data_IF_986184519419
#
_entry.id   IF_986184519419
#
_cell.length_a   1.000
_cell.length_b   1.000
_cell.length_c   1.000
_cell.angle_alpha   90.00
_cell.angle_beta   90.00
_cell.angle_gamma   90.00
#
_symmetry.space_group_name_H-M   'P 1'
#
loop_
_entity.id
_entity.type
_entity.pdbx_description
1 polymer ?
#
# COMPACT_ATOMS: atom_id res chain seq x y z
N UNK A 1 -6.26 6.64 19.05
CA UNK A 1 -6.50 5.38 19.28
C UNK A 1 -6.11 4.31 18.42
N UNK A 2 -4.83 3.69 17.95
CA UNK A 2 -4.39 3.47 16.36
C UNK A 2 -4.12 1.91 16.69
N UNK A 3 -5.76 1.23 16.19
CA UNK A 3 -4.65 -0.53 15.99
C UNK A 3 -5.18 -1.04 15.05
N UNK A 4 -4.54 -2.10 14.50
CA UNK A 4 -4.67 -3.26 13.86
C UNK A 4 -4.94 -4.13 14.59
N UNK A 5 -6.21 -5.36 14.50
CA UNK A 5 -5.99 -6.37 15.01
C UNK A 5 -6.45 -7.38 13.91
N UNK A 6 -5.08 -8.49 13.74
CA UNK A 6 -5.86 -9.79 13.24
C UNK A 6 -5.82 -10.64 14.52
N UNK A 7 -6.73 -11.63 14.57
CA UNK A 7 -6.77 -12.54 15.34
C UNK A 7 -6.05 -13.96 14.61
N UNK A 8 -4.69 -14.10 15.28
CA UNK A 8 -3.65 -14.95 14.50
C UNK A 8 -4.13 -16.00 15.32
N UNK A 9 -4.21 -17.23 15.09
CA UNK A 9 -3.98 -18.70 16.09
C UNK A 9 -2.68 -18.97 15.95
N UNK A 10 -1.51 -18.08 15.40
CA UNK A 10 -0.26 -18.27 15.95
C UNK A 10 0.63 -18.05 17.01
N UNK A 11 1.37 -18.81 17.34
CA UNK A 11 2.24 -18.57 18.89
C UNK A 11 2.62 -17.13 18.94
N UNK A 12 2.91 -16.35 20.19
CA UNK A 12 3.32 -15.04 20.42
C UNK A 12 4.15 -14.39 19.75
N UNK A 13 5.47 -15.35 19.71
CA UNK A 13 6.78 -15.37 18.71
C UNK A 13 6.12 -14.56 17.16
N UNK A 14 5.49 -15.81 16.81
CA UNK A 14 5.08 -15.42 15.01
C UNK A 14 4.48 -14.16 15.18
N UNK A 15 3.56 -13.95 16.19
CA UNK A 15 2.33 -12.60 16.27
C UNK A 15 3.53 -11.45 15.79
N UNK A 16 4.38 -11.67 16.59
CA UNK A 16 5.44 -10.95 16.78
C UNK A 16 6.10 -10.18 15.53
N UNK A 17 6.99 -11.09 15.11
CA UNK A 17 7.19 -11.66 13.78
C UNK A 17 7.11 -10.92 12.71
N UNK A 18 5.32 -11.43 12.41
CA UNK A 18 4.39 -10.77 11.59
C UNK A 18 4.25 -9.10 11.43
N UNK A 19 4.25 -8.83 12.78
CA UNK A 19 3.61 -7.45 13.00
C UNK A 19 4.92 -6.36 12.26
N UNK A 20 6.30 -6.72 12.66
CA UNK A 20 7.38 -6.14 12.39
C UNK A 20 8.15 -6.21 10.93
N UNK A 21 7.52 -7.35 10.60
CA UNK A 21 7.10 -7.69 9.01
C UNK A 21 6.75 -6.56 8.67
N UNK A 22 5.24 -6.52 8.87
CA UNK A 22 4.38 -5.62 8.39
C UNK A 22 4.77 -4.20 8.36
N UNK A 23 5.41 -3.65 9.57
CA UNK A 23 6.00 -2.16 9.60
C UNK A 23 7.16 -2.14 8.62
N UNK A 24 7.99 -2.72 8.62
CA UNK A 24 8.77 -2.91 7.43
C UNK A 24 8.35 -2.84 6.21
N UNK A 25 7.35 -3.76 5.60
CA UNK A 25 7.00 -3.38 4.11
C UNK A 25 6.14 -2.18 4.32
N UNK A 26 5.78 -1.74 5.24
CA UNK A 26 5.13 -0.09 5.42
C UNK A 26 6.29 0.66 4.87
N UNK A 27 6.84 0.81 5.84
CA UNK A 27 8.30 1.92 5.38
C UNK A 27 8.70 1.59 4.34
N UNK A 28 9.39 0.26 3.83
CA UNK A 28 9.49 -0.07 2.67
C UNK A 28 8.48 0.39 1.08
N UNK A 29 7.41 0.35 1.32
CA UNK A 29 6.31 0.43 0.36
C UNK A 29 6.74 1.89 0.03
N UNK A 30 6.54 2.67 1.04
CA UNK A 30 6.47 3.96 0.81
C UNK A 30 7.46 4.77 0.41
N UNK A 31 8.78 4.06 0.21
CA UNK A 31 10.11 4.63 0.07
C UNK A 31 10.41 3.91 -0.97
N UNK A 32 9.88 2.96 -1.77
CA UNK A 32 9.69 2.41 -2.96
C UNK A 32 9.20 3.50 -3.98
N UNK A 33 7.68 3.93 -3.62
CA UNK A 33 6.89 5.31 -4.11
C UNK A 33 8.36 6.53 -4.67
N UNK A 34 8.80 6.72 -3.71
CA UNK A 34 9.51 8.00 -3.88
C UNK A 34 10.21 7.41 -4.18
N UNK A 35 11.15 6.53 -4.27
CA UNK A 35 12.64 5.90 -5.46
C UNK A 35 11.27 5.99 -6.88
N UNK A 36 10.29 5.51 -7.47
CA UNK A 36 9.84 5.40 -8.31
C UNK A 36 9.36 6.74 -8.87
N UNK A 37 9.38 7.97 -8.66
CA UNK A 37 9.35 9.17 -8.78
C UNK A 37 10.86 9.87 -8.99
N UNK A 38 11.80 9.69 -8.63
CA UNK A 38 13.20 10.02 -8.38
C UNK A 38 13.63 9.66 -9.91
N UNK A 39 13.50 7.85 -9.89
CA UNK A 39 13.67 7.27 -11.43
C UNK A 39 12.81 8.25 -12.57
N UNK A 40 12.02 8.10 -12.36
CA UNK A 40 11.11 8.92 -13.65
C UNK A 40 11.78 10.66 -14.24
N UNK A 41 11.75 10.80 -13.20
CA UNK A 41 12.77 12.62 -13.44
C UNK A 41 13.80 11.86 -13.59
N UNK A 42 14.62 11.05 -13.41
CA UNK A 42 16.15 10.75 -13.99
C UNK A 42 16.44 10.46 -15.42
N UNK A 43 15.27 9.45 -15.70
CA UNK A 43 14.81 9.12 -17.18
C UNK A 43 14.77 10.41 -18.38
N UNK A 44 14.11 11.25 -17.82
CA UNK A 44 13.69 12.58 -18.00
C UNK A 44 14.78 13.81 -18.39
N UNK A 45 15.52 13.44 -17.39
CA UNK A 45 16.65 14.67 -17.33
C UNK A 45 17.79 14.12 -17.10
N UNK A 46 18.47 13.95 -18.33
CA UNK A 46 19.70 12.92 -18.71
C UNK A 46 20.70 13.59 -18.04
N UNK A 47 20.79 14.96 -17.39
CA UNK A 47 21.85 15.63 -16.50
C UNK A 47 21.88 15.30 -14.82
N UNK A 48 20.52 14.83 -14.83
CA UNK A 48 20.03 14.29 -13.33
C UNK A 48 20.55 13.51 -13.04
N UNK A 49 20.16 12.29 -14.26
CA UNK A 49 20.44 11.18 -14.45
C UNK A 49 22.08 10.17 -14.46
N UNK A 50 22.86 11.57 -15.06
CA UNK A 50 24.14 11.13 -15.27
C UNK A 50 25.12 10.98 -13.91
N UNK A 51 24.34 12.41 -13.13
CA UNK A 51 25.36 12.58 -12.02
C UNK A 51 24.60 12.08 -10.90
N UNK A 52 23.60 11.53 -10.50
CA UNK A 52 22.54 10.76 -9.13
C UNK A 52 22.76 9.35 -9.78
N UNK A 53 22.12 8.86 -11.18
CA UNK A 53 21.68 7.92 -11.42
C UNK A 53 22.65 6.54 -12.55
N UNK A 54 23.47 7.03 -12.45
CA UNK A 54 24.57 6.19 -13.53
C UNK A 54 25.29 5.24 -12.82
N UNK A 55 25.49 3.84 -13.79
CA UNK A 55 26.35 3.15 -13.51
C UNK A 55 25.91 2.47 -12.57
N UNK A 56 27.09 2.41 -11.51
CA UNK A 56 26.77 1.75 -9.99
C UNK A 56 26.19 2.62 -8.87
N UNK A 57 25.80 3.97 -9.05
CA UNK A 57 24.76 4.22 -8.47
C UNK A 57 24.03 4.17 -8.36
N UNK A 58 23.10 3.92 -9.62
CA UNK A 58 21.76 3.03 -9.50
C UNK A 58 21.42 2.32 -8.10
N UNK A 59 22.51 1.37 -7.94
CA UNK A 59 21.83 0.69 -5.96
C UNK A 59 21.37 1.17 -5.32
N UNK A 60 21.60 2.85 -5.28
CA UNK A 60 21.26 3.64 -4.22
C UNK A 60 19.76 3.36 -4.29
N UNK A 61 19.26 3.52 -4.81
CA UNK A 61 17.78 3.11 -5.27
C UNK A 61 16.89 2.14 -5.19
N UNK A 62 17.80 0.57 -4.67
CA UNK A 62 17.58 0.08 -4.22
C UNK A 62 17.60 -0.22 -2.54
N UNK A 63 18.54 0.04 -2.05
CA UNK A 63 19.35 0.17 -0.78
C UNK A 63 18.15 1.12 -0.10
N UNK A 64 18.24 2.41 -0.81
CA UNK A 64 17.31 3.41 -0.07
C UNK A 64 15.86 2.72 0.73
N UNK A 65 14.88 2.04 -0.26
CA UNK A 65 13.93 1.62 0.45
C UNK A 65 14.03 0.41 1.18
N UNK A 66 15.09 -0.51 1.36
CA UNK A 66 15.28 -1.41 2.08
C UNK A 66 15.74 -0.49 3.53
N UNK A 67 16.93 0.51 3.63
CA UNK A 67 16.80 1.20 4.73
C UNK A 67 15.62 1.63 5.32
N UNK A 68 14.85 2.69 4.87
CA UNK A 68 13.89 3.15 5.16
C UNK A 68 12.77 2.25 5.36
N UNK A 69 12.88 1.57 5.33
CA UNK A 69 11.63 0.18 5.96
C UNK A 69 12.10 -0.71 7.01
N UNK A 70 13.70 -0.65 6.90
CA UNK A 70 14.23 -1.01 8.23
C UNK A 70 14.55 -0.06 9.69
N UNK A 71 14.95 1.28 9.19
CA UNK A 71 14.27 2.22 10.14
C UNK A 71 12.99 2.03 10.57
N UNK A 72 12.26 2.20 9.53
CA UNK A 72 10.63 2.47 10.14
C UNK A 72 10.43 1.52 10.71
N UNK A 73 10.46 -0.07 10.13
CA UNK A 73 10.45 -1.36 11.27
C UNK A 73 10.73 -1.44 12.58
N UNK A 74 12.34 -1.06 12.92
CA UNK A 74 12.88 -0.82 14.31
C UNK A 74 12.09 0.08 15.47
N UNK A 75 12.00 1.06 14.54
CA UNK A 75 11.14 2.35 15.49
C UNK A 75 9.72 1.72 15.84
N UNK A 76 9.11 0.88 14.92
CA UNK A 76 7.63 0.68 15.59
C UNK A 76 8.36 -0.94 16.68
N UNK A 77 9.06 -1.55 16.32
CA UNK A 77 9.86 -2.51 17.07
C UNK A 77 9.94 -2.02 18.57
N UNK A 78 11.01 -0.95 18.97
CA UNK A 78 11.54 -0.30 19.77
C UNK A 78 10.19 0.80 20.76
N UNK A 79 9.41 1.26 20.40
CA UNK A 79 8.13 1.95 20.66
C UNK A 79 7.06 1.94 20.68
N UNK A 80 6.49 0.97 19.33
CA UNK A 80 5.03 0.87 19.10
C UNK A 80 4.66 -0.39 19.53
N UNK A 81 5.20 -1.55 19.59
CA UNK A 81 5.25 -2.70 20.10
C UNK A 81 4.25 -2.71 21.60
N UNK A 82 3.45 -4.01 21.56
CA UNK A 82 2.09 -3.82 22.51
C UNK A 82 2.99 -3.96 23.98
N UNK A 83 2.27 -3.52 24.95
CA UNK A 83 2.95 -3.37 26.02
C UNK A 83 1.55 -3.98 26.97
N UNK A 84 2.13 -4.17 28.71
CA UNK A 84 1.03 -4.80 29.39
C UNK A 84 -0.43 -3.04 29.59
N UNK A 85 0.53 -2.22 30.15
CA UNK A 85 -0.07 -0.90 29.74
C UNK A 85 -0.95 -0.35 28.68
N UNK A 86 -0.60 -0.75 27.42
CA UNK A 86 -1.35 -0.48 26.11
C UNK A 86 -2.07 -1.46 26.27
N UNK A 87 -2.01 -2.92 26.74
CA UNK A 87 -3.18 -4.01 26.62
C UNK A 87 -4.48 -3.13 27.45
N UNK A 88 -3.88 -3.19 28.73
CA UNK A 88 -4.85 -2.39 29.49
C UNK A 88 -5.71 -1.81 28.78
N UNK A 89 -5.10 -0.20 28.42
CA UNK A 89 -5.83 1.02 27.82
C UNK A 89 -6.66 0.59 26.48
N UNK A 90 -6.82 -0.52 26.23
CA UNK A 90 -7.44 -1.22 24.80
C UNK A 90 -8.34 -2.25 25.77
N UNK A 91 -8.21 -2.99 25.99
CA UNK A 91 -8.88 -3.98 26.60
C UNK A 91 -10.41 -3.93 26.15
N UNK A 92 -10.76 -3.05 27.12
CA UNK A 92 -12.46 -2.40 26.60
C UNK A 92 -12.75 -1.97 25.82
N UNK A 93 -12.05 -1.26 24.77
CA UNK A 93 -12.26 -0.74 23.58
C UNK A 93 -12.27 -1.75 22.54
N UNK A 94 -11.34 -2.85 22.17
CA UNK A 94 -11.04 -3.68 21.29
C UNK A 94 -12.01 -4.99 21.60
N UNK A 95 -12.67 -5.04 22.62
CA UNK A 95 -13.90 -5.92 23.19
C UNK A 95 -15.16 -5.32 22.86
N UNK A 96 -15.07 -3.97 23.18
CA UNK A 96 -16.49 -3.53 22.39
C UNK A 96 -16.62 -3.39 20.55
N UNK A 97 -15.43 -2.83 20.03
CA UNK A 97 -15.73 -2.29 18.87
C UNK A 97 -15.56 -3.95 18.34
N UNK A 98 -14.95 -4.40 18.33
CA UNK A 98 -14.29 -5.70 17.34
C UNK A 98 -14.85 -7.16 18.24
N UNK A 99 -15.57 -7.60 19.30
CA UNK A 99 -15.53 -8.54 20.13
C UNK A 99 -14.44 -9.67 20.32
N UNK A 100 -13.32 -8.72 20.28
CA UNK A 100 -12.03 -9.61 20.57
C UNK A 100 -10.86 -9.72 21.50
N UNK A 101 -10.37 -10.71 22.15
CA UNK A 101 -9.56 -10.70 22.77
C UNK A 101 -8.27 -10.20 22.59
N UNK A 102 -7.78 -8.78 23.14
CA UNK A 102 -6.71 -8.17 22.80
C UNK A 102 -5.47 -9.38 23.49
N UNK A 103 -5.27 -10.34 24.09
CA UNK A 103 -4.27 -11.17 24.57
C UNK A 103 -3.98 -11.96 23.17
N UNK A 104 -5.48 -12.08 22.51
CA UNK A 104 -5.25 -13.16 21.59
C UNK A 104 -4.53 -12.38 20.40
N UNK A 105 -4.12 -11.14 19.95
CA UNK A 105 -4.39 -10.16 18.83
C UNK A 105 -2.79 -9.49 18.21
N UNK A 106 -2.39 -9.59 17.50
CA UNK A 106 -1.32 -9.10 17.32
C UNK A 106 -1.53 -7.38 16.61
N UNK A 107 -0.86 -6.26 17.54
CA UNK A 107 -1.10 -4.43 17.55
C UNK A 107 0.21 -4.39 17.49
N UNK A 108 -0.12 -2.82 16.61
CA UNK A 108 0.85 -1.80 16.40
C UNK A 108 0.03 -0.73 17.34
N UNK A 109 0.97 -0.07 18.73
CA UNK A 109 -0.14 1.16 19.42
C UNK A 109 0.68 2.18 19.61
N UNK A 110 0.01 3.49 18.90
CA UNK A 110 0.83 4.53 20.17
C UNK A 110 -0.14 5.17 20.87
N UNK A 111 -0.13 4.90 21.90
CA UNK A 111 -0.44 6.15 23.29
C UNK A 111 0.24 6.89 23.78
N UNK A 112 -0.58 8.06 23.52
CA UNK A 112 0.43 9.61 23.29
C UNK A 112 0.35 9.87 24.76
N UNK A 113 -1.00 9.88 25.23
CA UNK A 113 -1.04 10.58 26.41
C UNK A 113 -1.16 9.21 27.67
N UNK A 114 -0.98 9.54 28.27
CA UNK A 114 -0.57 8.80 30.13
C UNK A 114 -1.89 9.35 30.88
N UNK A 115 -1.91 8.71 32.13
CA UNK A 115 -2.95 8.71 33.11
C UNK A 115 -1.92 8.76 34.28
N UNK A 116 -1.42 9.92 35.38
CA UNK A 116 -0.93 9.84 36.77
C UNK A 116 -1.86 9.27 37.48
N UNK A 117 -0.72 8.88 38.94
CA UNK A 117 -1.96 8.11 39.68
C UNK A 117 -3.01 9.27 40.38
N UNK A 118 -2.87 10.47 39.83
CA UNK A 118 -3.80 11.68 40.62
C UNK A 118 -5.22 11.57 39.44
N UNK A 119 -4.96 11.26 38.35
CA UNK A 119 -5.70 11.13 36.89
C UNK A 119 -5.77 12.28 36.45
N UNK A 120 -4.36 12.70 36.08
CA UNK A 120 -4.11 13.85 35.22
C UNK A 120 -3.64 13.57 33.99
N UNK A 121 -4.07 13.93 32.90
CA UNK A 121 -3.31 13.44 31.76
C UNK A 121 -1.60 14.23 30.97
N UNK A 122 -0.54 13.35 30.96
CA UNK A 122 0.26 14.30 30.58
C UNK A 122 0.90 13.47 29.40
N UNK A 123 1.70 14.32 28.33
CA UNK A 123 2.14 13.47 27.41
C UNK A 123 3.45 12.20 27.87
N UNK A 124 3.28 11.70 26.34
CA UNK A 124 5.25 10.41 26.28
C UNK A 124 5.69 10.93 25.72
N UNK A 125 6.54 11.36 26.38
CA UNK A 125 8.13 11.87 25.55
C UNK A 125 8.56 11.41 24.53
N UNK A 126 8.79 9.88 24.83
CA UNK A 126 9.02 8.81 24.22
C UNK A 126 8.17 8.35 23.11
N UNK A 127 7.05 8.31 23.05
CA UNK A 127 5.90 8.21 22.39
C UNK A 127 5.84 8.95 20.86
N UNK A 128 6.06 10.67 21.67
CA UNK A 128 6.44 11.75 21.04
C UNK A 128 7.71 11.90 19.57
N UNK A 129 8.52 11.42 20.56
CA UNK A 129 10.26 11.27 20.02
C UNK A 129 9.99 9.73 18.90
N UNK A 130 9.26 8.81 19.29
CA UNK A 130 9.00 7.81 17.95
C UNK A 130 8.10 8.08 16.94
N UNK A 131 7.48 8.82 16.90
CA UNK A 131 6.67 8.84 15.51
C UNK A 131 7.15 10.26 15.09
N UNK A 132 7.70 11.57 15.62
CA UNK A 132 8.41 11.96 15.15
C UNK A 132 9.27 11.49 13.86
N UNK A 133 10.29 10.56 14.67
CA UNK A 133 11.21 10.02 13.78
C UNK A 133 10.26 8.94 12.59
N UNK A 134 9.31 7.98 12.94
CA UNK A 134 8.32 7.52 12.04
C UNK A 134 7.93 8.69 10.51
N UNK A 135 7.74 10.13 11.24
CA UNK A 135 7.23 10.81 10.13
C UNK A 135 8.55 11.99 9.28
N UNK A 136 9.34 11.86 10.13
CA UNK A 136 10.74 11.87 9.13
C UNK A 136 10.53 11.19 7.72
N UNK A 137 10.78 10.15 7.91
CA UNK A 137 11.15 8.88 7.26
C UNK A 137 9.82 8.56 5.95
N UNK A 138 8.97 8.87 6.40
CA UNK A 138 7.79 8.79 5.88
C UNK A 138 7.53 10.32 5.36
N UNK A 139 7.77 11.30 5.79
CA UNK A 139 7.23 13.03 5.31
C UNK A 139 8.93 12.91 4.36
N UNK A 140 9.96 12.19 4.41
CA UNK A 140 11.16 12.57 3.30
C UNK A 140 10.52 11.90 2.09
N UNK A 141 9.99 10.30 2.55
CA UNK A 141 9.33 10.06 0.93
C UNK A 141 8.48 10.53 0.63
N UNK A 142 7.23 11.14 1.16
CA UNK A 142 6.23 12.04 0.89
C UNK A 142 6.81 13.30 0.04
N UNK A 143 7.81 14.21 0.55
CA UNK A 143 8.34 15.02 0.09
C UNK A 143 8.95 14.72 -1.38
N UNK A 144 9.98 13.52 -1.61
CA UNK A 144 10.22 12.91 -2.59
C UNK A 144 9.06 13.08 -4.11
N UNK A 145 8.32 12.50 -3.37
CA UNK A 145 7.03 12.34 -4.52
C UNK A 145 6.99 13.85 -4.50
N UNK A 146 6.14 14.57 -4.05
CA UNK A 146 5.92 15.95 -4.20
C UNK A 146 6.83 16.60 -5.12
N UNK A 147 7.65 16.68 -5.11
CA UNK A 147 9.23 17.25 -5.55
C UNK A 147 9.41 16.49 -7.10
N UNK A 148 9.82 15.37 -6.69
CA UNK A 148 9.95 15.02 -8.31
C UNK A 148 9.08 14.94 -9.14
N UNK A 149 7.33 14.59 -8.61
CA UNK A 149 6.39 14.62 -9.68
C UNK A 149 5.94 15.97 -9.94
N UNK A 150 6.04 16.77 -9.15
CA UNK A 150 5.95 18.57 -9.61
C UNK A 150 7.07 19.07 -11.19
N UNK A 151 8.30 18.88 -10.71
CA UNK A 151 9.45 18.65 -12.09
C UNK A 151 9.45 17.88 -12.76
N UNK A 152 8.96 16.61 -12.86
CA UNK A 152 8.03 16.22 -14.30
C UNK A 152 7.68 16.58 -14.85
N UNK A 153 6.30 16.73 -14.16
CA UNK A 153 5.02 17.49 -14.28
C UNK A 153 5.34 18.38 -15.61
N UNK A 154 6.18 19.67 -14.92
CA UNK A 154 6.71 20.82 -15.73
C UNK A 154 7.60 20.27 -16.71
N UNK A 155 8.68 19.69 -16.72
CA UNK A 155 9.26 19.39 -18.07
C UNK A 155 8.23 18.87 -18.97
N UNK A 156 7.45 17.85 -18.31
CA UNK A 156 6.28 17.14 -19.38
C UNK A 156 5.40 18.10 -20.25
N UNK A 157 5.14 19.15 -19.34
CA UNK A 157 4.55 20.29 -19.87
C UNK A 157 5.35 21.29 -21.52
N UNK A 158 6.51 21.63 -21.13
CA UNK A 158 7.57 21.72 -22.00
C UNK A 158 7.66 21.39 -22.49
N UNK A 159 8.11 20.02 -23.10
CA UNK A 159 8.08 19.25 -24.08
C UNK A 159 6.58 18.63 -24.52
N UNK A 160 5.47 18.78 -24.42
CA UNK A 160 4.43 18.81 -25.16
C UNK A 160 4.46 20.46 -26.27
N UNK A 161 5.20 21.48 -25.35
CA UNK A 161 4.99 22.90 -25.67
C UNK A 161 5.64 23.07 -27.47
N UNK A 162 6.72 22.45 -26.88
CA UNK A 162 8.36 22.29 -27.91
C UNK A 162 8.05 21.39 -29.02
N UNK A 163 7.24 19.97 -29.20
CA UNK A 163 6.82 19.15 -29.89
C UNK A 163 5.56 19.36 -30.89
N UNK A 164 6.22 20.01 -31.80
CA UNK A 164 5.53 21.01 -32.94
C UNK A 164 5.53 19.60 -34.32
N UNK A 165 6.70 18.84 -34.17
CA UNK A 165 7.26 17.74 -35.43
C UNK A 165 7.17 16.37 -35.15
N UNK A 166 6.33 15.56 -34.22
CA UNK A 166 6.61 14.47 -34.04
C UNK A 166 5.11 14.19 -34.84
N UNK A 167 5.33 12.56 -34.81
CA UNK A 167 3.97 11.69 -35.53
C UNK A 167 2.48 11.89 -34.28
N UNK A 168 1.40 12.25 -34.26
CA UNK A 168 0.47 12.13 -33.88
C UNK A 168 0.31 11.07 -32.82
N UNK A 169 0.35 9.80 -33.26
CA UNK A 169 0.26 8.89 -32.47
C UNK A 169 1.75 8.78 -31.46
N UNK A 170 2.81 8.88 -31.85
CA UNK A 170 3.45 9.01 -30.36
C UNK A 170 3.55 10.73 -29.13
N UNK A 171 2.94 11.42 -29.52
CA UNK A 171 2.27 12.37 -29.23
C UNK A 171 0.92 12.22 -28.48
N UNK A 172 0.15 11.30 -28.86
CA UNK A 172 -1.16 10.91 -27.82
C UNK A 172 -0.60 10.07 -26.69
N UNK A 173 0.43 8.75 -27.43
CA UNK A 173 0.80 8.10 -26.58
C UNK A 173 1.33 8.35 -24.77
N UNK A 174 2.44 9.59 -25.39
CA UNK A 174 2.91 10.00 -24.40
C UNK A 174 2.15 10.70 -23.13
N UNK A 175 0.99 11.59 -24.07
CA UNK A 175 0.10 11.93 -23.04
C UNK A 175 -0.98 10.87 -22.52
N UNK A 176 -1.21 10.13 -22.83
CA UNK A 176 -1.88 8.81 -22.02
C UNK A 176 -1.43 8.51 -21.01
N UNK A 177 0.12 8.19 -21.08
CA UNK A 177 1.15 7.85 -20.16
C UNK A 177 0.91 8.49 -19.74
N UNK A 178 1.80 10.15 -19.80
CA UNK A 178 1.52 10.71 -18.36
C UNK A 178 0.68 11.18 -17.53
N UNK A 179 -0.90 11.32 -17.75
CA UNK A 179 -2.06 11.30 -17.59
C UNK A 179 -2.09 10.36 -16.07
N UNK A 180 -1.57 8.50 -17.34
CA UNK A 180 -2.07 7.32 -16.16
C UNK A 180 -1.04 8.33 -14.97
N UNK A 181 0.28 8.48 -14.84
CA UNK A 181 1.27 8.42 -14.12
C UNK A 181 0.68 9.23 -12.89
N UNK A 182 -0.16 10.77 -13.56
CA UNK A 182 -0.15 11.42 -12.55
C UNK A 182 -1.67 11.24 -11.44
N UNK A 183 -2.52 10.13 -11.94
CA UNK A 183 -3.57 9.59 -11.50
C UNK A 183 -2.89 8.66 -10.26
N UNK A 184 -1.65 7.92 -10.86
CA UNK A 184 -0.88 6.36 -9.93
C UNK A 184 0.10 7.56 -9.07
N UNK A 185 0.13 9.01 -8.97
CA UNK A 185 0.90 10.08 -8.23
C UNK A 185 -0.07 10.07 -7.18
N UNK A 186 -1.22 10.26 -7.36
CA UNK A 186 -2.56 10.35 -6.33
C UNK A 186 -3.04 9.45 -5.40
N UNK A 187 -2.96 8.25 -6.09
CA UNK A 187 -3.46 7.05 -5.84
C UNK A 187 -2.64 6.94 -4.11
N UNK A 188 -1.16 6.79 -3.94
CA UNK A 188 -0.50 6.45 -2.49
C UNK A 188 -0.96 7.61 -1.74
N UNK A 189 -1.13 8.78 -2.10
CA UNK A 189 -1.52 9.88 -1.21
C UNK A 189 -2.68 9.98 -0.29
N UNK A 190 -3.94 9.19 -1.08
CA UNK A 190 -5.18 9.24 -0.88
C UNK A 190 -5.34 8.00 -0.31
N UNK A 191 -4.66 7.02 -0.65
CA UNK A 191 -4.94 5.23 -0.03
C UNK A 191 -3.86 5.02 1.19
N UNK A 192 -2.46 5.68 1.18
CA UNK A 192 -1.33 5.51 1.41
C UNK A 192 -1.47 6.68 2.66
N UNK A 193 -0.83 7.63 2.40
CA UNK A 193 0.00 8.74 3.07
C UNK A 193 -1.36 9.09 4.26
N UNK A 194 -2.47 10.13 3.55
CA UNK A 194 -3.63 10.25 4.10
C UNK A 194 -4.36 9.72 5.17
N UNK A 195 -4.18 8.01 4.79
CA UNK A 195 -4.59 7.53 6.02
C UNK A 195 -3.61 6.69 7.15
N UNK A 196 -2.67 7.16 7.02
CA UNK A 196 -1.27 7.19 7.96
C UNK A 196 -1.49 8.14 8.45
N UNK A 197 -2.02 9.49 7.81
CA UNK A 197 -1.61 10.30 8.81
C UNK A 197 -2.60 11.29 9.78
N UNK A 198 -4.27 10.87 9.48
CA UNK A 198 -5.25 10.48 10.09
C UNK A 198 -4.95 9.44 11.24
N UNK A 199 -4.76 8.60 11.20
CA UNK A 199 -3.99 7.40 11.86
C UNK A 199 -2.88 7.97 13.34
N UNK A 200 -2.05 8.96 12.79
CA UNK A 200 -1.36 9.32 13.85
C UNK A 200 -1.19 10.94 14.43
N UNK A 201 -1.92 11.53 13.65
CA UNK A 201 -2.27 13.28 13.87
C UNK A 201 -3.90 13.17 14.87
N UNK A 202 -4.30 12.56 14.71
CA UNK A 202 -5.58 12.63 15.73
C UNK A 202 -5.47 11.99 17.37
N UNK A 203 -4.67 10.85 17.12
CA UNK A 203 -4.38 10.28 18.43
C UNK A 203 -3.06 11.40 19.27
N UNK A 204 -2.13 11.90 18.26
CA UNK A 204 -1.20 12.63 19.21
C UNK A 204 -2.03 14.24 19.56
N UNK A 205 -3.07 14.80 18.91
CA UNK A 205 -3.91 16.03 19.22
C UNK A 205 -4.94 15.04 20.61
N UNK A 206 -5.03 14.14 20.92
CA UNK A 206 -5.90 13.88 21.81
C UNK A 206 -7.57 13.74 21.21
N UNK A 207 -7.75 13.42 19.95
CA UNK A 207 -8.57 13.57 19.36
C UNK A 207 -8.98 12.08 19.33
N UNK A 208 -10.36 11.69 19.67
CA UNK A 208 -11.08 10.55 19.43
C UNK A 208 -12.03 10.65 18.53
N UNK A 209 -11.26 10.29 17.34
CA UNK A 209 -12.08 9.69 15.97
C UNK A 209 -13.15 8.22 16.48
N UNK A 210 -14.13 8.39 15.80
CA UNK A 210 -14.73 6.73 16.22
C UNK A 210 -14.88 6.18 14.73
N UNK A 211 -13.45 6.12 13.76
CA UNK A 211 -13.34 5.58 12.97
C UNK A 211 -13.00 4.03 12.82
N UNK A 212 -13.42 2.89 12.42
CA UNK A 212 -13.60 1.84 11.91
C UNK A 212 -11.47 1.96 11.70
N UNK A 213 -10.86 1.80 12.30
CA UNK A 213 -9.05 1.93 11.77
C UNK A 213 -8.89 0.88 11.56
N UNK A 214 -9.55 -0.71 11.26
CA UNK A 214 -9.34 -1.53 10.52
C UNK A 214 -9.73 -1.15 8.98
N UNK A 215 -10.23 -0.24 8.68
CA UNK A 215 -10.87 0.33 7.28
C UNK A 215 -9.41 1.33 6.45
N UNK A 216 -8.87 1.76 7.52
CA UNK A 216 -7.40 2.28 7.40
C UNK A 216 -6.55 2.09 6.97
N UNK A 217 -6.09 0.40 7.71
CA UNK A 217 -5.15 -0.63 7.23
C UNK A 217 -5.69 -1.40 5.95
N UNK A 218 -6.77 -1.42 5.61
CA UNK A 218 -7.69 -1.97 4.45
C UNK A 218 -7.29 -1.52 3.37
N UNK A 219 -7.63 0.35 3.03
CA UNK A 219 -7.39 1.20 2.47
C UNK A 219 -5.56 1.09 1.78
N UNK A 220 -4.31 0.60 2.85
CA UNK A 220 -3.42 0.85 2.45
C UNK A 220 -2.80 -0.59 1.62
N UNK A 221 -3.66 -1.84 2.34
CA UNK A 221 -3.28 -3.10 1.95
C UNK A 221 -3.81 -3.62 0.39
N UNK A 222 -5.02 -2.68 0.10
CA UNK A 222 -5.83 -2.46 -1.08
C UNK A 222 -4.71 -1.99 -2.03
N UNK A 223 -4.32 -1.24 -1.90
CA UNK A 223 -3.72 0.19 -2.98
C UNK A 223 -2.95 -0.90 -4.09
N UNK A 224 -1.72 -1.57 -3.93
CA UNK A 224 -0.95 -2.21 -4.79
C UNK A 224 -1.72 -3.17 -6.09
N UNK A 225 -3.08 -3.64 -5.83
CA UNK A 225 -4.21 -3.92 -6.31
C UNK A 225 -4.71 -2.85 -7.59
N UNK A 226 -4.83 -1.77 -6.71
CA UNK A 226 -5.62 -0.26 -7.49
C UNK A 226 -4.36 0.12 -8.40
N UNK A 227 -2.86 0.32 -8.23
CA UNK A 227 -1.94 0.75 -8.39
C UNK A 227 -2.14 0.74 -10.22
N UNK A 228 -2.25 -0.25 -10.74
CA UNK A 228 -2.18 -1.41 -12.41
C UNK A 228 -3.49 -0.16 -12.86
N UNK A 229 -4.12 -0.06 -12.46
CA UNK A 229 -5.94 0.48 -13.19
C UNK A 229 -5.86 1.61 -13.95
N UNK A 230 -5.15 2.65 -13.32
CA UNK A 230 -5.17 4.00 -14.12
C UNK A 230 -4.22 3.91 -15.57
N UNK A 231 -3.01 3.34 -15.57
CA UNK A 231 -2.63 2.51 -16.71
C UNK A 231 -3.24 1.70 -17.53
N UNK A 232 -4.05 1.01 -16.74
CA UNK A 232 -4.60 -0.18 -17.97
C UNK A 232 -5.77 0.77 -18.19
N UNK A 233 -6.61 1.58 -17.88
CA UNK A 233 -7.91 2.53 -18.08
C UNK A 233 -7.27 3.34 -19.09
N UNK A 234 -6.45 3.55 -18.65
CA UNK A 234 -6.19 5.54 -19.68
C UNK A 234 -5.45 5.40 -20.87
N UNK A 235 -4.40 3.95 -20.97
CA UNK A 235 -3.75 4.00 -22.01
C UNK A 235 -4.86 3.03 -23.40
N UNK A 236 -5.11 3.62 -24.47
CA UNK A 236 -5.54 2.57 -25.55
C UNK A 236 -4.77 1.48 -25.70
N UNK A 237 -3.38 1.24 -26.01
CA UNK A 237 -3.27 0.06 -25.75
C UNK A 237 -3.52 -1.07 -24.71
N UNK A 238 -3.30 -0.44 -23.62
CA UNK A 238 -3.32 -1.93 -22.45
C UNK A 238 -5.03 -1.78 -22.29
N UNK A 239 -5.96 -0.76 -22.39
CA UNK A 239 -7.21 -1.32 -22.53
C UNK A 239 -7.77 -2.65 -23.34
N UNK A 240 -7.31 -2.24 -25.04
CA UNK A 240 -7.47 -3.03 -26.09
C UNK A 240 -6.91 -4.29 -26.05
N UNK A 241 -6.10 -4.25 -25.28
CA UNK A 241 -5.08 -5.56 -24.85
C UNK A 241 -5.79 -6.16 -24.16
N UNK A 242 -6.23 -5.72 -22.73
CA UNK A 242 -6.98 -6.22 -21.59
C UNK A 242 -8.19 -6.82 -22.30
N UNK A 243 -8.60 -6.07 -22.90
CA UNK A 243 -10.09 -6.67 -23.41
C UNK A 243 -10.34 -7.43 -24.44
N UNK A 244 -9.71 -7.43 -25.64
CA UNK A 244 -8.92 -8.83 -26.06
C UNK A 244 -8.56 -10.29 -24.79
N UNK A 245 -7.61 -10.03 -23.95
CA UNK A 245 -7.18 -10.64 -23.16
C UNK A 245 -9.22 -11.45 -22.08
N UNK A 246 -9.96 -10.28 -21.97
CA UNK A 246 -10.96 -10.61 -21.20
C UNK A 246 -12.32 -11.45 -22.23
N UNK A 247 -11.86 -11.33 -23.69
CA UNK A 247 -12.57 -11.74 -24.39
C UNK A 247 -12.28 -13.29 -24.33
N UNK A 248 -11.05 -13.38 -24.40
CA UNK A 248 -10.25 -14.87 -24.53
C UNK A 248 -10.51 -15.97 -23.16
N UNK A 249 -10.56 -15.22 -21.95
CA UNK A 249 -10.96 -16.20 -20.82
C UNK A 249 -12.24 -16.10 -20.91
N UNK A 250 -12.88 -15.18 -21.27
CA UNK A 250 -14.70 -15.70 -21.20
C UNK A 250 -15.00 -16.94 -22.26
N UNK A 251 -14.42 -16.47 -23.27
CA UNK A 251 -14.57 -17.70 -24.66
C UNK A 251 -14.02 -18.93 -24.17
N UNK A 252 -13.00 -19.17 -23.04
CA UNK A 252 -11.91 -20.48 -22.68
C UNK A 252 -13.04 -20.87 -21.86
N UNK A 253 -13.51 -20.12 -20.53
CA UNK A 253 -14.42 -20.62 -19.97
C UNK A 253 -15.73 -21.00 -20.34
N UNK A 254 -15.90 -20.83 -20.95
CA UNK A 254 -17.06 -21.01 -22.41
C UNK A 254 -17.38 -22.52 -22.76
N UNK A 255 -15.99 -23.01 -23.04
CA UNK A 255 -15.62 -24.02 -24.04
C UNK A 255 -14.98 -24.71 -22.90
N UNK A 256 -14.67 -24.68 -21.60
CA UNK A 256 -14.46 -25.34 -20.58
C UNK A 256 -15.38 -26.28 -19.79
N UNK A 257 -16.55 -24.93 -19.59
CA UNK A 257 -17.95 -25.52 -19.42
C UNK A 257 -18.68 -26.65 -19.86
N UNK A 258 -18.81 -26.28 -21.14
CA UNK A 258 -19.42 -26.90 -22.63
C UNK A 258 -18.82 -28.45 -22.29
N UNK A 259 -17.13 -28.53 -22.05
CA UNK A 259 -16.67 -29.95 -22.22
C UNK A 259 -16.27 -30.99 -20.95
N UNK A 260 -16.93 -29.72 -19.85
CA UNK A 260 -17.13 -30.14 -18.57
C UNK A 260 -18.68 -31.13 -18.86
N UNK A 261 -20.18 -30.53 -18.85
CA UNK A 261 -21.23 -31.14 -19.33
C UNK A 261 -21.00 -32.28 -20.43
N UNK A 262 -20.46 -32.30 -21.44
CA UNK A 262 -19.72 -33.38 -22.54
C UNK A 262 -19.26 -34.49 -21.67
N UNK A 263 -18.39 -34.34 -20.67
CA UNK A 263 -17.64 -35.39 -20.04
C UNK A 263 -18.83 -36.22 -19.19
N UNK A 264 -19.69 -35.32 -18.38
CA UNK A 264 -20.45 -35.89 -17.63
C UNK A 264 -21.31 -36.51 -18.50
N UNK A 265 -21.97 -36.41 -19.44
CA UNK A 265 -23.47 -36.92 -20.13
C UNK A 265 -22.33 -38.23 -20.53
N UNK A 266 -21.34 -38.15 -21.10
CA UNK A 266 -20.72 -39.35 -21.69
C UNK A 266 -20.33 -40.31 -20.12
N UNK A 267 -20.55 -40.14 -19.25
CA UNK A 267 -20.08 -41.41 -17.71
C UNK A 267 -21.53 -41.76 -17.37
N UNK A 268 -22.67 -40.89 -18.14
CA UNK A 268 -23.84 -41.85 -17.48
C UNK A 268 -24.03 -42.42 -18.64
N UNK A 269 -23.98 -44.41 -18.48
CA UNK A 269 -24.73 -45.02 -19.12
C UNK A 269 -26.00 -45.61 -19.29
N UNK A 270 -26.63 -45.09 -19.37
CA UNK A 270 -28.34 -46.25 -19.76
C UNK A 270 -28.13 -46.86 -18.71
N UNK A 271 -28.95 -46.71 -17.61
CA UNK A 271 -29.55 -48.22 -17.14
C UNK A 271 -30.98 -47.98 -17.43
N UNK A 272 -31.07 -49.40 -18.37
CA UNK A 272 -32.47 -49.14 -18.82
C UNK A 272 -32.17 -51.09 -19.23
N UNK A 273 -32.95 -51.80 -18.74
CA UNK A 273 -33.56 -52.79 -18.94
C UNK A 273 -32.56 -54.34 -19.34
N UNK A 274 -32.52 -55.21 -18.02
CA UNK A 274 -31.97 -56.70 -18.43
C UNK A 274 -32.69 -57.26 -16.90
N UNK A 275 -33.62 -57.87 -16.89
CA UNK A 275 -33.72 -58.72 -15.69
C UNK A 275 -34.39 -59.55 -15.99
N UNK A 276 -33.61 -61.31 -16.24
CA UNK A 276 -33.85 -62.33 -16.37
C UNK A 276 -33.29 -63.09 -15.73
N UNK A 277 -34.31 -63.90 -15.26
CA UNK A 277 -34.30 -65.15 -13.90
C UNK A 277 -34.36 -64.14 -12.64
#
# INVERSE_FOLDING_TARGET
MTYYFVKLNFSYHIRRDISDVYCFCFGFSMAIFAVHFIYRYGAVNRKFYRKYLSGYKEIYLYVFPVCSGSVYGFICWLFLWKDEDKNEYLRSTVMENYGLDIERCSYVSARFWLIDGNGNVYPDARMFFAILLAWIVLGASLFSVIYFGVRYYRWFLDLLKKQTSQSQFLKSLHNQLFHSLLVQCFLPLILMYIPAGIVFIFPMLNIHLNVNYGFIGLTTAIYPAIDPFPTIFIIKKYRESTWIIIQKCFFWNKIFHFLSVKKQKTVAPSTQSTSYF
#
